data_IF_988077994625
#
_entry.id   IF_988077994625
#
_cell.length_a   1.000
_cell.length_b   1.000
_cell.length_c   1.000
_cell.angle_alpha   90.00
_cell.angle_beta   90.00
_cell.angle_gamma   90.00
#
_symmetry.space_group_name_H-M   'P 1'
#
loop_
_entity.id
_entity.type
_entity.pdbx_description
1 polymer ?
#
# COMPACT_ATOMS: atom_id res chain seq x y z
N UNK A 1 1.57 -18.76 39.58
CA UNK A 1 2.58 -18.58 38.24
C UNK A 1 1.96 -17.57 37.36
N UNK A 2 3.32 -16.62 37.30
CA UNK A 2 3.33 -15.32 36.76
C UNK A 2 4.47 -15.38 35.87
N UNK A 3 4.48 -14.70 34.66
CA UNK A 3 5.49 -13.51 34.51
C UNK A 3 4.59 -12.50 33.76
N UNK A 4 4.46 -11.34 33.84
CA UNK A 4 5.39 -10.29 34.07
C UNK A 4 6.41 -10.03 33.12
N UNK A 5 5.74 -9.37 31.84
CA UNK A 5 6.67 -8.33 31.03
C UNK A 5 6.00 -7.28 30.61
N UNK A 6 5.89 -6.29 31.78
CA UNK A 6 7.26 -5.04 31.04
C UNK A 6 6.59 -3.87 29.88
N UNK A 7 5.19 -3.23 30.42
CA UNK A 7 4.59 -2.20 29.75
C UNK A 7 5.95 -1.24 30.68
N UNK A 8 7.21 -0.79 30.46
CA UNK A 8 8.11 -0.23 30.55
C UNK A 8 9.30 0.81 29.65
N UNK A 9 8.84 1.95 28.67
CA UNK A 9 10.10 2.99 28.84
C UNK A 9 9.21 4.09 27.57
N UNK A 10 9.86 4.99 27.67
CA UNK A 10 10.18 6.17 28.77
C UNK A 10 9.98 7.50 27.64
N UNK A 11 10.54 8.55 28.44
CA UNK A 11 10.74 10.21 28.50
C UNK A 11 9.70 10.69 28.12
N UNK A 12 9.29 11.73 29.13
CA UNK A 12 10.23 12.52 29.87
C UNK A 12 10.42 14.07 29.61
N UNK A 13 9.97 15.35 30.44
CA UNK A 13 10.25 16.59 30.07
C UNK A 13 9.39 17.73 30.08
N UNK A 14 9.33 18.39 31.28
CA UNK A 14 9.49 19.46 32.01
C UNK A 14 8.49 20.40 31.60
N UNK A 15 7.83 20.80 32.19
CA UNK A 15 7.92 22.18 32.97
C UNK A 15 7.85 23.31 32.01
N UNK A 16 6.59 24.64 32.47
CA UNK A 16 6.40 25.70 31.73
C UNK A 16 4.93 26.39 32.14
N UNK A 17 5.09 26.97 33.34
CA UNK A 17 4.62 28.34 33.80
C UNK A 17 3.61 28.75 33.28
N UNK A 18 2.61 28.95 34.12
CA UNK A 18 1.30 29.77 33.86
C UNK A 18 1.30 31.52 33.81
N UNK A 19 0.38 31.54 32.78
CA UNK A 19 0.19 32.98 32.69
C UNK A 19 -1.52 33.24 33.30
N UNK A 20 -1.98 34.12 33.86
CA UNK A 20 -2.90 34.40 34.53
C UNK A 20 -3.87 35.52 33.39
N UNK A 21 -5.31 35.91 33.36
CA UNK A 21 -5.96 36.41 32.51
C UNK A 21 -5.14 37.84 32.28
N UNK A 22 -6.02 38.15 30.87
CA UNK A 22 -5.66 39.16 30.30
C UNK A 22 -6.46 39.43 28.54
N UNK A 23 -7.09 40.23 28.36
CA UNK A 23 -7.98 39.91 26.80
C UNK A 23 -7.67 40.67 25.58
N UNK A 24 -8.56 40.09 24.36
CA UNK A 24 -8.63 40.39 23.48
C UNK A 24 -7.23 40.66 22.37
N UNK A 25 -7.50 39.16 21.26
CA UNK A 25 -7.36 39.82 19.70
C UNK A 25 -7.79 38.11 19.05
N UNK A 26 -8.76 38.56 18.01
CA UNK A 26 -8.86 37.34 17.23
C UNK A 26 -7.87 37.49 16.04
N UNK A 27 -7.40 36.15 15.78
CA UNK A 27 -7.09 35.48 14.49
C UNK A 27 -6.59 34.41 14.06
N UNK A 28 -6.81 33.39 13.67
CA UNK A 28 -6.25 32.26 12.49
C UNK A 28 -5.77 31.08 13.59
N UNK A 29 -6.75 29.99 13.39
CA UNK A 29 -6.33 28.54 13.62
C UNK A 29 -5.05 27.97 12.58
N UNK A 30 -4.12 28.25 12.17
CA UNK A 30 -2.78 27.88 11.77
C UNK A 30 -2.85 26.62 11.63
N UNK A 31 -3.73 25.75 10.94
CA UNK A 31 -3.69 24.28 11.40
C UNK A 31 -2.33 23.91 10.69
N UNK A 32 -1.83 22.98 11.38
CA UNK A 32 -0.49 22.58 10.55
C UNK A 32 -0.70 22.40 9.22
N UNK A 33 0.19 22.88 8.26
CA UNK A 33 -0.09 22.22 6.70
C UNK A 33 0.49 21.23 6.61
N UNK A 34 -0.52 19.96 5.79
CA UNK A 34 0.03 18.95 6.33
C UNK A 34 0.94 19.19 4.67
N UNK A 35 2.30 18.77 5.06
CA UNK A 35 3.39 18.67 4.09
C UNK A 35 3.09 17.54 2.73
N UNK A 36 2.03 18.15 2.27
CA UNK A 36 1.73 17.06 0.88
C UNK A 36 3.43 16.80 0.59
N UNK A 37 4.01 15.98 1.27
CA UNK A 37 4.73 14.82 0.47
C UNK A 37 4.66 14.91 -0.76
N UNK A 38 5.16 15.50 -1.74
CA UNK A 38 5.50 15.82 -3.61
C UNK A 38 6.13 14.17 -3.21
N UNK A 39 5.61 13.07 -3.56
CA UNK A 39 6.30 12.34 -3.47
C UNK A 39 7.47 12.31 -5.46
N UNK A 40 8.22 12.83 -5.49
CA UNK A 40 8.90 12.81 -6.15
C UNK A 40 9.75 11.07 -6.69
N UNK A 41 8.81 10.42 -7.04
CA UNK A 41 9.24 8.99 -7.55
C UNK A 41 9.82 8.80 -8.90
N UNK A 42 10.81 8.74 -8.21
CA UNK A 42 12.04 8.53 -9.31
C UNK A 42 11.95 7.57 -10.16
N UNK A 43 12.32 7.35 -11.63
CA UNK A 43 11.71 6.31 -12.75
C UNK A 43 12.63 5.16 -12.93
N UNK A 44 12.18 4.52 -12.18
CA UNK A 44 11.92 3.02 -12.11
C UNK A 44 10.72 2.72 -12.16
N UNK A 45 10.00 1.78 -13.53
CA UNK A 45 8.49 1.26 -13.52
C UNK A 45 7.41 1.93 -13.05
N UNK A 46 6.98 2.87 -12.64
CA UNK A 46 6.27 3.99 -11.97
C UNK A 46 4.77 2.78 -12.90
N UNK A 47 3.72 2.73 -11.44
CA UNK A 47 2.65 1.81 -12.21
C UNK A 47 2.09 3.00 -12.54
N UNK A 48 1.63 2.39 -14.39
CA UNK A 48 0.96 3.03 -15.02
C UNK A 48 -0.88 2.89 -14.55
N UNK A 49 -0.79 1.32 -14.33
CA UNK A 49 -2.41 1.33 -14.20
C UNK A 49 -2.64 0.57 -12.61
N UNK A 50 -3.74 1.26 -12.02
CA UNK A 50 -4.26 0.95 -10.97
C UNK A 50 -5.39 -0.62 -11.20
N UNK A 51 -5.39 -1.68 -10.27
CA UNK A 51 -6.29 -2.50 -10.02
C UNK A 51 -6.95 -2.33 -8.51
N UNK A 52 -8.11 -3.18 -8.12
CA UNK A 52 -8.31 -3.47 -7.21
C UNK A 52 -8.38 -4.60 -6.62
N UNK A 53 -8.39 -4.77 -5.31
CA UNK A 53 -8.11 -6.52 -5.29
C UNK A 53 -9.81 -6.74 -4.89
N UNK A 54 -10.32 -7.48 -5.23
CA UNK A 54 -11.52 -8.36 -4.95
C UNK A 54 -11.52 -9.75 -4.31
N UNK A 55 -10.45 -10.34 -4.45
CA UNK A 55 -10.41 -11.48 -3.94
C UNK A 55 -10.73 -11.60 -2.25
N UNK A 56 -11.88 -12.23 -1.71
CA UNK A 56 -11.93 -11.97 -0.03
C UNK A 56 -11.07 -12.82 0.79
N UNK A 57 -10.62 -13.51 0.30
CA UNK A 57 -9.03 -14.32 1.00
C UNK A 57 -8.13 -13.57 1.03
N UNK A 58 -7.96 -12.66 0.35
CA UNK A 58 -6.79 -12.13 -0.39
C UNK A 58 -6.22 -12.16 -1.21
N UNK A 59 -5.42 -11.75 -2.27
CA UNK A 59 -4.39 -11.84 -3.38
C UNK A 59 -2.99 -12.09 -3.29
N UNK A 60 -2.93 -13.62 -3.81
CA UNK A 60 -1.02 -14.08 -3.04
C UNK A 60 -0.22 -13.69 -4.56
N UNK A 61 0.64 -12.25 -3.86
CA UNK A 61 1.61 -12.19 -4.71
C UNK A 61 3.11 -13.20 -4.61
N UNK A 62 3.34 -13.40 -5.47
CA UNK A 62 4.77 -14.01 -5.83
C UNK A 62 6.18 -13.57 -6.67
N UNK A 63 6.79 -13.68 -6.57
CA UNK A 63 8.30 -13.84 -7.09
C UNK A 63 8.64 -14.22 -8.54
N UNK A 64 7.11 -14.67 -9.64
CA UNK A 64 7.55 -14.23 -11.04
C UNK A 64 5.62 -15.18 -10.94
N UNK A 65 5.28 -14.97 -12.47
CA UNK A 65 4.34 -15.30 -12.81
C UNK A 65 3.73 -16.89 -13.14
N UNK A 66 3.96 -17.69 -12.01
CA UNK A 66 3.39 -18.60 -12.00
C UNK A 66 3.61 -19.34 -10.31
N UNK A 67 2.72 -20.60 -9.69
CA UNK A 67 2.79 -21.21 -8.56
C UNK A 67 3.73 -21.69 -8.20
N UNK A 68 4.64 -22.39 -9.23
CA UNK A 68 5.90 -22.30 -8.66
C UNK A 68 6.90 -21.69 -8.34
N UNK A 69 6.54 -20.12 -7.75
CA UNK A 69 8.00 -19.07 -8.01
C UNK A 69 7.33 -19.14 -6.26
N UNK A 70 8.14 -18.67 -5.07
CA UNK A 70 7.97 -18.52 -4.01
C UNK A 70 6.69 -17.01 -3.64
N UNK A 71 5.78 -17.46 -3.20
CA UNK A 71 4.68 -16.58 -2.68
C UNK A 71 5.74 -15.82 -1.61
N UNK A 72 5.53 -14.11 -1.82
CA UNK A 72 5.64 -13.38 -1.36
C UNK A 72 4.91 -13.09 0.16
N UNK A 73 3.55 -13.20 -0.24
CA UNK A 73 2.43 -12.94 0.84
C UNK A 73 1.12 -12.51 0.26
N UNK A 74 0.09 -11.75 1.00
CA UNK A 74 -0.62 -11.69 -0.14
C UNK A 74 -1.28 -9.78 0.16
N UNK A 75 -2.24 -9.62 -0.84
CA UNK A 75 -2.63 -7.96 -0.52
C UNK A 75 -4.34 -8.52 -0.25
N UNK A 76 -4.57 -7.63 0.72
CA UNK A 76 -5.89 -7.57 1.38
C UNK A 76 -7.11 -7.32 0.36
N UNK A 77 -8.41 -7.38 0.22
CA UNK A 77 -9.11 -7.23 0.16
C UNK A 77 -9.41 -5.68 0.13
N UNK A 78 -9.98 -5.07 -1.20
CA UNK A 78 -9.95 -3.84 -1.45
C UNK A 78 -8.62 -2.88 -1.55
N UNK A 79 -7.23 -3.53 -1.30
CA UNK A 79 -5.99 -2.87 -1.77
C UNK A 79 -6.29 -2.43 -2.94
N UNK A 80 -5.82 -0.91 -3.36
CA UNK A 80 -5.16 -0.77 -4.77
C UNK A 80 -4.11 -1.20 -4.38
N UNK A 81 -3.74 -1.52 -5.94
CA UNK A 81 -1.96 -1.90 -6.29
C UNK A 81 -1.71 -1.33 -7.92
N UNK A 82 -0.98 -0.91 -7.45
CA UNK A 82 -0.04 -0.30 -8.82
C UNK A 82 0.08 -1.35 -9.65
N UNK A 83 0.25 -1.62 -11.05
CA UNK A 83 0.18 -2.51 -12.02
C UNK A 83 1.22 -1.73 -13.24
N UNK A 84 2.10 -2.39 -13.46
CA UNK A 84 3.57 -1.90 -14.69
C UNK A 84 2.76 -2.45 -16.13
N UNK A 85 2.76 -3.94 -16.37
CA UNK A 85 2.21 -4.54 -17.10
C UNK A 85 2.06 -5.60 -16.94
N UNK A 86 1.12 -6.50 -18.01
CA UNK A 86 0.60 -7.76 -18.16
C UNK A 86 2.03 -8.52 -18.78
N UNK A 87 2.03 -10.15 -18.48
CA UNK A 87 2.84 -11.03 -18.57
C UNK A 87 2.05 -12.34 -19.29
N UNK A 88 2.26 -12.93 -19.87
CA UNK A 88 2.12 -14.34 -19.86
C UNK A 88 3.45 -15.31 -19.14
N UNK A 89 2.13 -16.09 -18.36
CA UNK A 89 3.10 -16.86 -17.54
C UNK A 89 2.40 -18.28 -17.32
N UNK A 90 1.69 -19.21 -15.95
CA UNK A 90 1.57 -20.60 -16.16
C UNK A 90 -0.07 -19.94 -16.14
N UNK A 91 -0.62 -21.22 -16.92
CA UNK A 91 -2.16 -20.97 -16.55
C UNK A 91 -2.82 -21.04 -16.05
N UNK A 92 -3.56 -20.38 -14.77
CA UNK A 92 -4.04 -21.15 -13.93
C UNK A 92 -5.24 -20.82 -14.48
N UNK A 93 -6.78 -21.84 -13.80
CA UNK A 93 -8.34 -21.54 -14.19
C UNK A 93 -8.81 -20.99 -15.93
N UNK A 94 -7.48 -21.43 -16.70
CA UNK A 94 -7.68 -20.93 -18.44
C UNK A 94 -7.22 -19.76 -18.24
N UNK A 95 -6.61 -18.91 -17.77
CA UNK A 95 -5.71 -17.81 -18.06
C UNK A 95 -5.08 -17.58 -17.56
N UNK A 96 -3.30 -17.27 -18.80
CA UNK A 96 -2.19 -17.27 -18.39
C UNK A 96 -1.78 -16.10 -18.40
N UNK A 97 -2.42 -14.83 -18.17
CA UNK A 97 -2.16 -13.65 -17.83
C UNK A 97 -1.53 -13.33 -16.88
N UNK A 98 -0.84 -13.12 -16.33
CA UNK A 98 -0.32 -12.00 -14.92
C UNK A 98 0.09 -10.83 -14.81
N UNK A 99 -0.52 -10.12 -14.00
CA UNK A 99 0.30 -8.53 -13.35
C UNK A 99 1.90 -8.87 -12.65
N UNK A 100 2.31 -7.57 -13.54
CA UNK A 100 3.62 -7.16 -12.93
C UNK A 100 3.23 -6.20 -12.10
N UNK A 101 3.01 -6.08 -10.87
CA UNK A 101 3.06 -5.20 -10.07
C UNK A 101 4.17 -4.16 -9.48
N UNK A 102 4.10 -2.80 -9.35
CA UNK A 102 5.27 -1.73 -8.49
C UNK A 102 6.08 -1.93 -7.94
N UNK A 103 5.82 -3.26 -6.83
CA UNK A 103 6.47 -3.44 -6.04
C UNK A 103 7.75 -5.11 -6.70
N UNK A 104 7.72 -4.79 -7.88
CA UNK A 104 7.71 -5.69 -8.81
C UNK A 104 7.79 -7.24 -8.35
N UNK A 105 6.08 -7.38 -7.46
CA UNK A 105 5.92 -8.69 -7.54
C UNK A 105 5.05 -9.20 -8.53
N UNK A 106 4.29 -10.48 -8.87
CA UNK A 106 3.60 -10.74 -9.56
C UNK A 106 1.98 -11.20 -9.19
N UNK A 107 1.11 -10.99 -9.96
CA UNK A 107 -0.24 -11.34 -9.46
C UNK A 107 -1.13 -12.27 -10.29
N UNK A 108 -1.61 -13.07 -10.24
CA UNK A 108 -2.64 -13.67 -11.32
C UNK A 108 -3.48 -12.60 -11.73
N UNK A 109 -3.89 -12.38 -12.85
CA UNK A 109 -4.51 -11.32 -13.60
C UNK A 109 -5.67 -11.71 -14.04
N UNK A 110 -6.60 -11.73 -13.13
CA UNK A 110 -8.20 -12.37 -12.86
C UNK A 110 -9.19 -11.09 -12.21
N UNK A 111 -10.87 -11.41 -12.78
CA UNK A 111 -11.34 -10.38 -12.33
C UNK A 111 -12.43 -10.96 -11.37
N UNK A 112 -11.61 -12.24 -10.93
CA UNK A 112 -12.02 -12.44 -9.05
C UNK A 112 -11.34 -12.41 -8.17
N UNK A 113 -9.82 -11.76 -8.65
CA UNK A 113 -8.66 -10.94 -8.06
C UNK A 113 -8.69 -9.86 -7.94
N UNK A 114 -8.18 -9.33 -9.07
CA UNK A 114 -8.07 -7.93 -9.57
C UNK A 114 -9.47 -7.36 -10.24
N UNK A 115 -9.66 -6.42 -10.16
CA UNK A 115 -10.74 -5.40 -11.20
C UNK A 115 -10.17 -4.36 -11.48
N UNK A 116 -9.95 -3.76 -12.80
CA UNK A 116 -9.23 -2.68 -13.06
C UNK A 116 -10.27 -1.52 -13.71
N UNK A 117 -10.49 -0.66 -13.51
CA UNK A 117 -10.96 0.73 -14.23
C UNK A 117 -10.01 1.10 -15.45
N UNK A 118 -10.52 1.94 -16.24
CA UNK A 118 -9.93 2.38 -17.13
C UNK A 118 -9.05 1.39 -18.52
N UNK A 119 -7.97 2.02 -18.77
CA UNK A 119 -7.08 1.44 -20.01
C UNK A 119 -6.68 0.13 -19.17
N UNK A 120 -6.67 -0.74 -20.35
CA UNK A 120 -5.84 -2.43 -19.60
C UNK A 120 -4.55 -2.32 -19.80
N UNK A 121 -3.91 -2.95 -18.58
CA UNK A 121 -2.22 -3.08 -19.11
C UNK A 121 -2.01 -3.30 -20.37
N UNK A 122 -0.75 -2.56 -20.63
CA UNK A 122 0.07 -2.66 -21.61
C UNK A 122 0.82 -4.53 -21.61
N UNK A 123 1.31 -5.05 -22.46
CA UNK A 123 2.03 -6.20 -22.37
C UNK A 123 3.76 -5.79 -21.65
N UNK A 124 4.43 -6.56 -20.62
CA UNK A 124 5.61 -6.98 -21.07
C UNK A 124 6.12 -7.87 -22.05
#
# INVERSE_FOLDING_TARGET
MVPQWLITSAKGGRCGLGVACGLLAVVAMAGPARAVHEGRADHEGRAEYEGRVVARSGLVVRTGPSYQYRALGSKQYGTVVGIVCRVKGQRVEGNPVWYKLSDASYAWSSERHIVQDGKRPRWC
#
